data_IF_580192266754
#
_entry.id   IF_580192266754
#
_cell.length_a   1.000
_cell.length_b   1.000
_cell.length_c   1.000
_cell.angle_alpha   90.00
_cell.angle_beta   90.00
_cell.angle_gamma   90.00
#
_symmetry.space_group_name_H-M   'P 1'
#
loop_
_entity.id
_entity.type
_entity.pdbx_description
1 polymer ?
#
# COMPACT_ATOMS: atom_id res chain seq x y z
N UNK A 1 8.54 -11.71 -7.87
CA UNK A 1 8.48 -11.55 -6.60
C UNK A 1 7.57 -10.41 -6.00
N UNK A 2 7.63 -9.53 -6.50
CA UNK A 2 6.46 -8.41 -5.81
C UNK A 2 5.33 -9.02 -6.40
N UNK A 3 5.21 -9.86 -7.30
CA UNK A 3 3.49 -10.17 -7.72
C UNK A 3 3.02 -11.21 -6.39
N UNK A 4 4.02 -11.82 -6.14
CA UNK A 4 3.51 -13.04 -4.66
C UNK A 4 3.08 -12.15 -3.29
N UNK A 5 3.85 -11.13 -3.12
CA UNK A 5 3.75 -10.12 -2.28
C UNK A 5 2.17 -9.58 -2.56
N UNK A 6 1.87 -9.24 -3.60
CA UNK A 6 0.77 -8.29 -3.89
C UNK A 6 -0.27 -9.24 -3.61
N UNK A 7 -0.18 -10.89 -4.37
CA UNK A 7 -1.04 -11.54 -4.22
C UNK A 7 -1.81 -12.17 -2.74
N UNK A 8 -0.22 -11.74 -1.79
CA UNK A 8 -0.61 -12.36 -0.35
C UNK A 8 -1.36 -11.76 -0.11
N UNK A 9 -1.43 -10.27 0.06
CA UNK A 9 -1.35 -8.90 0.40
C UNK A 9 -3.18 -9.18 0.28
N UNK A 10 -3.71 -9.29 -1.23
CA UNK A 10 -4.74 -9.21 -1.76
C UNK A 10 -5.57 -10.20 -1.06
N UNK A 11 -4.94 -11.69 -1.15
CA UNK A 11 -5.76 -13.05 -0.19
C UNK A 11 -6.21 -12.25 1.53
N UNK A 12 -4.73 -12.03 1.87
CA UNK A 12 -4.93 -11.48 3.75
C UNK A 12 -6.11 -10.44 3.58
N UNK A 13 -5.68 -9.49 3.29
CA UNK A 13 -7.17 -8.58 3.34
C UNK A 13 -8.48 -8.84 2.90
N UNK A 14 -8.46 -10.27 1.84
CA UNK A 14 -9.87 -10.52 1.98
C UNK A 14 -10.40 -11.34 2.80
N UNK A 15 -9.58 -12.23 3.16
CA UNK A 15 -10.03 -13.44 4.70
C UNK A 15 -10.37 -12.67 5.23
N UNK A 16 -9.88 -11.41 5.67
CA UNK A 16 -10.21 -10.48 7.06
C UNK A 16 -11.43 -9.60 6.57
N UNK A 17 -12.32 -9.98 5.66
CA UNK A 17 -13.47 -9.11 5.06
C UNK A 17 -13.31 -7.43 4.85
N UNK A 18 -11.59 -7.30 4.41
CA UNK A 18 -11.88 -5.99 3.52
C UNK A 18 -11.57 -6.02 1.86
N UNK A 19 -11.09 -5.19 1.01
CA UNK A 19 -10.65 -4.90 -0.53
C UNK A 19 -9.44 -4.77 -0.73
N UNK A 20 -8.69 -4.87 -1.89
CA UNK A 20 -7.48 -4.16 -1.72
C UNK A 20 -7.39 -3.65 -2.99
N UNK A 21 -7.41 -2.53 -3.26
CA UNK A 21 -7.48 -2.15 -4.51
C UNK A 21 -6.65 -1.66 -5.51
N UNK A 22 -6.51 -1.80 -6.81
CA UNK A 22 -4.96 -1.81 -7.31
C UNK A 22 -5.25 -0.28 -7.99
N UNK A 23 -4.16 0.63 -7.05
CA UNK A 23 -4.19 2.29 -7.31
C UNK A 23 -3.13 2.89 -8.18
N UNK A 24 -3.33 2.73 -9.22
CA UNK A 24 -2.04 3.27 -10.70
C UNK A 24 -2.84 5.42 -10.73
N UNK A 25 -1.87 6.25 -10.99
CA UNK A 25 -2.23 7.19 -11.05
C UNK A 25 -1.12 7.91 -11.97
N UNK A 26 -1.42 7.56 -13.45
CA UNK A 26 -0.07 8.47 -14.40
C UNK A 26 0.41 9.89 -14.23
N UNK A 27 -0.58 10.48 -13.48
CA UNK A 27 -0.15 12.15 -13.22
C UNK A 27 0.42 12.27 -11.95
N UNK A 28 0.44 11.10 -11.35
CA UNK A 28 1.40 11.37 -10.08
C UNK A 28 2.18 9.80 -9.59
N UNK A 29 3.74 10.55 -9.76
CA UNK A 29 4.49 9.41 -9.28
C UNK A 29 4.70 9.08 -7.67
N UNK A 30 4.70 7.99 -7.13
CA UNK A 30 5.05 7.88 -5.98
C UNK A 30 3.98 7.47 -5.08
N UNK A 31 2.63 7.19 -5.81
CA UNK A 31 1.54 7.02 -4.97
C UNK A 31 1.74 5.48 -4.71
N UNK A 32 0.88 4.65 -3.94
CA UNK A 32 1.29 3.52 -2.89
C UNK A 32 0.57 2.79 -3.86
N UNK A 33 0.97 1.31 -3.94
CA UNK A 33 0.29 0.27 -5.13
C UNK A 33 -0.88 0.02 -4.69
N UNK A 34 -1.18 -0.22 -3.47
CA UNK A 34 -3.07 -0.97 -3.24
C UNK A 34 -3.20 0.21 -2.38
N UNK A 35 -4.68 0.27 -2.32
CA UNK A 35 -5.89 1.12 -1.29
C UNK A 35 -6.41 -0.17 -0.84
N UNK A 36 -6.41 0.06 0.34
CA UNK A 36 -7.01 -1.31 1.39
C UNK A 36 -7.92 -1.05 2.32
N UNK A 37 -9.41 -1.43 1.99
CA UNK A 37 -10.04 -0.87 2.56
C UNK A 37 -10.56 -1.81 3.71
N UNK A 38 -10.83 -1.63 4.91
CA UNK A 38 -10.82 -2.89 5.95
C UNK A 38 -12.25 -2.77 6.46
N UNK A 39 -12.99 -3.97 6.88
CA UNK A 39 -14.30 -3.50 7.58
C UNK A 39 -15.09 -2.46 8.84
N UNK A 40 -13.88 -2.17 9.14
CA UNK A 40 -13.87 -1.24 10.59
C UNK A 40 -13.93 0.40 9.64
N UNK A 41 -13.73 0.50 8.47
CA UNK A 41 -14.21 1.84 8.09
C UNK A 41 -12.02 2.25 8.15
N UNK A 42 -11.42 1.78 8.35
CA UNK A 42 -10.52 2.00 8.14
C UNK A 42 -9.77 2.08 6.49
N UNK A 43 -9.12 2.90 5.71
CA UNK A 43 -8.07 2.70 4.74
C UNK A 43 -7.00 2.83 4.71
N UNK A 44 -5.65 2.20 3.73
CA UNK A 44 -4.59 2.30 4.19
C UNK A 44 -4.27 2.42 2.72
N UNK A 45 -3.40 3.13 2.72
CA UNK A 45 -2.01 3.02 1.29
C UNK A 45 -0.98 2.30 1.48
N UNK A 46 -0.86 1.19 0.57
CA UNK A 46 0.46 0.55 1.15
C UNK A 46 0.91 0.13 -0.28
N UNK A 47 2.62 0.19 0.09
CA UNK A 47 3.51 0.01 -0.86
C UNK A 47 4.00 -1.43 -0.66
N UNK A 48 4.55 -2.08 -1.70
CA UNK A 48 4.67 -2.93 -1.60
C UNK A 48 5.87 -3.45 -2.28
N UNK A 49 6.98 -3.94 -1.24
CA UNK A 49 8.26 -4.18 -1.59
C UNK A 49 8.67 -4.96 -1.01
N UNK A 50 9.73 -5.70 -1.93
CA UNK A 50 10.83 -7.57 -1.16
C UNK A 50 11.64 -6.90 -0.46
N UNK A 51 12.01 -8.12 0.51
CA UNK A 51 12.89 -7.57 1.00
C UNK A 51 14.27 -7.12 0.62
N UNK A 52 14.77 -5.89 1.77
CA UNK A 52 16.05 -5.06 0.80
C UNK A 52 15.78 -3.50 -0.11
N UNK A 53 13.81 -3.92 -0.21
CA UNK A 53 13.74 -2.83 -1.02
C UNK A 53 13.44 -1.49 -0.38
N UNK A 54 13.48 -0.23 -1.49
CA UNK A 54 13.65 0.79 -0.48
C UNK A 54 12.75 1.94 -1.17
N UNK A 55 11.69 2.53 -0.44
CA UNK A 55 10.97 3.23 -0.94
C UNK A 55 11.48 4.70 -1.86
N UNK A 56 10.95 4.73 -2.36
CA UNK A 56 11.46 5.88 -3.77
C UNK A 56 11.51 7.29 -2.61
N UNK A 57 12.22 8.59 -3.37
CA UNK A 57 11.79 9.58 -2.69
C UNK A 57 10.55 10.04 -2.94
N UNK A 58 10.09 9.74 -3.71
CA UNK A 58 8.58 10.38 -4.55
C UNK A 58 7.66 9.57 -3.53
N UNK A 59 7.86 7.81 -3.45
CA UNK A 59 6.89 7.38 -2.94
C UNK A 59 6.96 7.46 -0.76
N UNK A 60 8.56 7.97 -0.63
CA UNK A 60 8.59 8.59 0.91
C UNK A 60 7.76 9.81 0.74
N UNK A 61 7.74 10.48 -0.39
CA UNK A 61 7.41 12.29 -0.10
C UNK A 61 5.62 11.94 0.17
N UNK A 62 4.85 11.04 -0.69
CA UNK A 62 3.79 10.28 -0.78
C UNK A 62 2.92 10.15 0.51
N UNK A 63 3.82 8.92 1.01
CA UNK A 63 3.23 8.35 2.70
C UNK A 63 3.58 9.98 4.04
N UNK A 64 4.85 10.27 3.56
CA UNK A 64 4.42 11.55 4.40
C UNK A 64 3.39 12.88 4.41
N UNK A 65 2.76 12.74 3.60
CA UNK A 65 1.90 13.57 2.82
C UNK A 65 0.46 12.83 3.44
N UNK A 66 0.82 11.76 3.37
CA UNK A 66 -0.87 11.08 3.78
C UNK A 66 -0.93 10.91 5.18
N UNK A 67 0.18 10.93 5.68
CA UNK A 67 0.59 10.89 7.56
C UNK A 67 0.08 12.49 7.62
N UNK A 68 -0.03 13.21 6.79
CA UNK A 68 0.13 14.53 7.54
C UNK A 68 -1.07 14.90 7.46
N UNK A 69 -1.68 13.90 6.29
CA UNK A 69 -3.34 14.63 6.35
C UNK A 69 -4.30 13.58 7.01
N UNK A 70 -3.27 12.95 8.35
CA UNK A 70 -4.06 11.92 8.85
C UNK A 70 -4.66 10.74 8.68
N UNK A 71 -4.13 10.38 7.20
CA UNK A 71 -4.47 8.69 6.47
C UNK A 71 -3.52 8.05 6.70
N UNK A 72 -3.72 6.73 6.83
CA UNK A 72 -3.07 5.00 7.46
C UNK A 72 -2.26 5.00 5.75
N UNK A 73 -0.94 4.87 6.37
CA UNK A 73 -0.11 4.08 5.36
C UNK A 73 0.72 3.25 5.93
N UNK A 74 1.27 2.27 5.14
CA UNK A 74 1.90 0.71 5.60
C UNK A 74 3.16 0.54 4.49
N UNK A 75 3.83 0.29 4.77
CA UNK A 75 4.96 -0.45 3.72
C UNK A 75 4.65 -2.07 3.95
N UNK A 76 4.36 -2.56 3.22
CA UNK A 76 4.31 -3.81 3.08
C UNK A 76 5.44 -4.85 2.72
N UNK A 77 6.41 -5.53 3.98
CA UNK A 77 8.06 -5.95 3.33
C UNK A 77 7.33 -7.32 4.06
N UNK A 78 7.60 -8.72 3.21
CA UNK A 78 7.76 -9.48 3.54
C UNK A 78 9.11 -10.22 3.39
N UNK A 79 9.83 -10.21 4.17
CA UNK A 79 11.31 -11.02 5.04
C UNK A 79 12.05 -9.73 3.93
#
# INVERSE_FOLDING_TARGET
MEKQIEAYLVRRVKELGGVAYKFTSPAHRGVSDRIVCMPDGSTWFVELKASGGRLSELQKHFQAEMLRLAQKGALCQLW
#
